data_IF_968240254370
#
_entry.id   IF_968240254370
#
_cell.length_a   1.000
_cell.length_b   1.000
_cell.length_c   1.000
_cell.angle_alpha   90.00
_cell.angle_beta   90.00
_cell.angle_gamma   90.00
#
_symmetry.space_group_name_H-M   'P 1'
#
loop_
_entity.id
_entity.type
_entity.pdbx_description
1 polymer ?
#
# COMPACT_ATOMS: atom_id res chain seq x y z
N UNK A 1 10.07 15.41 10.78
CA UNK A 1 9.30 15.88 11.91
C UNK A 1 7.61 15.73 12.19
N UNK A 2 7.04 15.67 11.18
CA UNK A 2 5.18 15.03 11.22
C UNK A 2 4.84 13.29 11.51
N UNK A 3 6.30 13.09 11.64
CA UNK A 3 6.21 11.20 11.86
C UNK A 3 5.73 11.40 12.84
N UNK A 4 6.33 11.57 14.19
CA UNK A 4 6.33 11.49 15.81
C UNK A 4 5.04 12.10 16.13
N UNK A 5 4.33 13.10 15.57
CA UNK A 5 2.84 13.72 15.80
C UNK A 5 1.69 12.69 15.38
N UNK A 6 2.13 13.04 14.01
CA UNK A 6 1.07 11.76 13.35
C UNK A 6 1.51 10.91 11.92
N UNK A 7 1.96 9.85 12.72
CA UNK A 7 2.90 8.48 11.71
C UNK A 7 1.43 8.34 10.40
N UNK A 8 0.46 7.88 10.43
CA UNK A 8 -0.28 7.78 9.91
C UNK A 8 -0.25 8.93 8.51
N UNK A 9 -0.54 10.12 8.66
CA UNK A 9 -0.68 11.01 7.41
C UNK A 9 0.97 11.12 7.19
N UNK A 10 1.81 11.41 7.92
CA UNK A 10 3.41 10.82 7.34
C UNK A 10 3.45 9.92 6.52
N UNK A 11 2.87 8.99 6.51
CA UNK A 11 2.88 7.72 5.66
C UNK A 11 2.09 8.04 4.55
N UNK A 12 0.96 8.28 4.33
CA UNK A 12 0.52 8.84 3.79
C UNK A 12 0.79 9.63 2.26
N UNK A 13 1.59 11.12 2.92
CA UNK A 13 2.19 11.63 2.51
C UNK A 13 3.73 11.09 1.64
N UNK A 14 3.94 10.16 2.70
CA UNK A 14 5.36 9.33 2.05
C UNK A 14 5.10 8.99 0.48
N UNK A 15 3.76 8.27 0.52
CA UNK A 15 3.57 7.40 -0.39
C UNK A 15 2.92 8.17 -1.38
N UNK A 16 2.17 9.06 -1.41
CA UNK A 16 1.76 10.47 -2.25
C UNK A 16 3.34 11.10 -3.02
N UNK A 17 3.96 11.57 -2.34
CA UNK A 17 5.68 12.13 -2.62
C UNK A 17 6.18 11.17 -3.38
N UNK A 18 6.25 9.88 -3.11
CA UNK A 18 6.68 8.85 -4.05
C UNK A 18 6.29 8.46 -5.35
N UNK A 19 4.76 8.58 -4.91
CA UNK A 19 4.16 8.27 -6.26
C UNK A 19 4.66 10.04 -7.51
N UNK A 20 4.46 10.84 -6.82
CA UNK A 20 4.54 11.95 -7.69
C UNK A 20 5.85 12.34 -8.04
N UNK A 21 7.07 11.79 -7.42
CA UNK A 21 8.28 11.33 -7.70
C UNK A 21 8.42 10.87 -8.94
N UNK A 22 7.85 9.58 -8.84
CA UNK A 22 7.87 8.66 -10.11
C UNK A 22 7.44 9.23 -11.25
N UNK A 23 5.85 9.57 -11.35
CA UNK A 23 5.35 10.32 -12.05
C UNK A 23 5.83 11.56 -12.88
N UNK A 24 6.81 12.10 -12.40
CA UNK A 24 7.67 13.28 -13.07
C UNK A 24 8.79 12.53 -13.69
N UNK A 25 9.73 11.54 -13.36
CA UNK A 25 9.90 11.12 -14.27
C UNK A 25 9.61 9.68 -15.27
N UNK A 26 8.24 9.95 -15.27
CA UNK A 26 7.40 8.81 -15.93
C UNK A 26 8.08 8.68 -18.00
N UNK A 27 8.50 9.74 -18.76
CA UNK A 27 9.27 9.80 -19.85
C UNK A 27 9.98 8.77 -19.60
N UNK A 28 11.33 8.66 -19.17
CA UNK A 28 11.97 8.22 -18.61
C UNK A 28 11.90 6.71 -18.45
N UNK A 29 11.19 6.27 -17.49
CA UNK A 29 10.86 4.96 -16.94
C UNK A 29 9.75 4.05 -17.38
N UNK A 30 8.75 4.58 -18.74
CA UNK A 30 8.17 3.95 -19.56
C UNK A 30 7.02 3.49 -18.52
N UNK A 31 6.26 2.54 -19.21
CA UNK A 31 4.95 2.32 -18.78
C UNK A 31 5.14 1.13 -17.66
N UNK A 32 4.48 1.05 -16.71
CA UNK A 32 4.79 0.28 -15.35
C UNK A 32 3.93 0.63 -13.64
N UNK A 33 4.40 0.20 -13.17
CA UNK A 33 4.32 0.70 -11.43
C UNK A 33 4.56 -0.72 -10.50
N UNK A 34 4.73 -0.28 -9.57
CA UNK A 34 4.90 -1.28 -8.53
C UNK A 34 3.95 -1.42 -6.93
N UNK A 35 3.66 -2.52 -6.65
CA UNK A 35 3.12 -2.58 -5.18
C UNK A 35 4.02 -2.03 -3.82
N UNK A 36 3.38 -1.53 -3.15
CA UNK A 36 4.44 -1.40 -1.28
C UNK A 36 3.66 -1.77 -0.42
N UNK A 37 4.50 -2.64 0.41
CA UNK A 37 4.32 -3.21 1.46
C UNK A 37 5.18 -2.62 2.57
N UNK A 38 5.26 -1.81 3.49
CA UNK A 38 5.83 -1.71 4.51
C UNK A 38 5.73 -1.30 5.99
N UNK A 39 6.50 -1.85 6.67
CA UNK A 39 6.15 -2.35 8.22
C UNK A 39 7.82 -0.68 8.72
N UNK A 40 6.94 -0.33 9.73
CA UNK A 40 7.61 0.63 10.77
C UNK A 40 8.23 0.68 12.05
N UNK A 41 8.95 -0.02 12.97
CA UNK A 41 8.96 -0.37 13.88
C UNK A 41 9.05 1.03 14.94
N UNK A 42 8.31 1.72 15.71
CA UNK A 42 8.89 2.60 16.60
C UNK A 42 8.99 2.51 17.93
N UNK A 43 10.02 2.71 18.73
CA UNK A 43 10.79 2.49 19.82
C UNK A 43 10.57 0.81 20.26
N UNK A 44 10.66 0.35 19.12
CA UNK A 44 10.67 -1.65 19.46
C UNK A 44 9.25 -2.03 19.83
N UNK A 45 8.05 -0.99 20.53
CA UNK A 45 7.12 -1.43 21.08
C UNK A 45 6.30 -0.95 19.87
N UNK A 46 5.80 -0.09 18.68
CA UNK A 46 4.71 -0.50 18.16
C UNK A 46 5.34 -0.63 16.24
N UNK A 47 4.30 -1.44 15.71
CA UNK A 47 4.44 -1.62 14.89
C UNK A 47 3.16 -1.21 13.63
N UNK A 48 3.93 0.18 12.44
CA UNK A 48 2.91 0.48 11.41
C UNK A 48 3.05 -0.74 10.77
N UNK A 49 2.02 -0.38 9.80
CA UNK A 49 1.90 -1.15 8.32
C UNK A 49 1.18 -0.63 7.74
N UNK A 50 1.66 -0.18 6.43
CA UNK A 50 0.91 0.11 5.32
C UNK A 50 0.99 -0.43 4.04
N UNK A 51 0.14 -0.44 3.29
CA UNK A 51 0.15 -1.68 1.84
C UNK A 51 -0.67 -0.93 0.84
N UNK A 52 -0.11 -0.91 -0.42
CA UNK A 52 -0.88 -0.75 -2.08
C UNK A 52 -0.41 -1.32 -2.21
N UNK A 53 -1.24 -1.80 -2.95
CA UNK A 53 -1.35 -3.55 -4.08
C UNK A 53 -1.82 -4.81 -3.46
N UNK A 54 -1.02 -6.35 -3.89
CA UNK A 54 -1.38 -7.21 -3.81
C UNK A 54 -0.20 -8.43 -3.03
N UNK A 55 0.87 -7.03 -2.37
CA UNK A 55 1.84 -7.70 -1.48
C UNK A 55 0.96 -7.66 -0.20
N UNK A 56 1.81 -8.40 0.66
CA UNK A 56 0.61 -8.53 1.81
C UNK A 56 2.00 -8.88 3.41
N UNK A 57 1.50 -8.48 4.51
CA UNK A 57 2.45 -8.27 5.62
C UNK A 57 1.65 -9.34 6.58
N UNK A 58 2.46 -10.33 6.90
CA UNK A 58 1.99 -11.53 7.67
C UNK A 58 3.08 -11.90 8.76
N UNK A 59 2.77 -11.63 10.11
CA UNK A 59 3.29 -11.40 10.89
C UNK A 59 3.51 -13.04 12.14
N UNK A 60 4.86 -13.97 12.46
CA UNK A 60 4.34 -14.95 13.06
C UNK A 60 4.38 -14.38 14.86
N UNK A 61 2.90 -15.22 15.27
CA UNK A 61 2.79 -14.26 16.70
C UNK A 61 2.04 -15.78 17.22
N UNK A 62 3.35 -16.19 18.46
CA UNK A 62 2.59 -17.34 19.26
C UNK A 62 2.43 -18.50 18.37
N UNK A 63 3.48 -18.84 17.39
CA UNK A 63 3.59 -19.82 16.72
C UNK A 63 2.56 -19.88 15.08
N UNK A 64 1.81 -18.68 15.38
CA UNK A 64 0.76 -18.76 14.28
C UNK A 64 1.16 -17.67 13.11
N UNK A 65 0.18 -17.86 12.03
CA UNK A 65 0.97 -17.08 11.14
C UNK A 65 -0.45 -16.07 10.59
N UNK A 66 0.01 -14.82 11.08
CA UNK A 66 -1.52 -13.56 11.38
C UNK A 66 -1.26 -12.39 10.42
N UNK A 67 -1.71 -12.29 9.07
CA UNK A 67 -2.16 -11.33 8.14
C UNK A 67 -2.45 -10.19 9.08
N UNK A 68 -1.40 -9.31 8.52
CA UNK A 68 -1.60 -7.85 8.97
C UNK A 68 -2.48 -6.79 7.88
N UNK A 69 -2.42 -7.11 6.55
CA UNK A 69 -2.96 -6.69 5.45
C UNK A 69 -3.71 -7.31 4.97
N UNK A 70 -4.46 -6.88 4.32
CA UNK A 70 -5.80 -6.76 3.56
C UNK A 70 -5.00 -6.47 1.67
N UNK A 71 -4.84 -7.45 0.64
CA UNK A 71 -4.66 -7.06 -0.34
C UNK A 71 -5.47 -6.45 -1.09
N UNK A 72 -5.23 -5.78 -1.91
CA UNK A 72 -5.81 -4.87 -2.58
C UNK A 72 -6.16 -5.62 -3.81
N UNK A 73 -7.32 -6.27 -4.06
CA UNK A 73 -7.73 -7.19 -5.50
C UNK A 73 -8.87 -6.66 -6.07
N UNK A 74 -9.23 -5.93 -7.36
CA UNK A 74 -9.99 -5.87 -8.25
C UNK A 74 -11.33 -6.18 -7.91
N UNK A 75 -11.57 -7.73 -7.55
CA UNK A 75 -12.58 -7.65 -7.22
C UNK A 75 -13.26 -7.74 -5.89
N UNK A 76 -12.26 -7.26 -5.11
CA UNK A 76 -12.80 -6.64 -3.61
C UNK A 76 -13.05 -5.17 -3.48
N UNK A 77 -12.14 -4.64 -4.51
CA UNK A 77 -12.40 -3.27 -4.60
C UNK A 77 -13.37 -3.00 -5.89
N UNK A 78 -14.21 -3.64 -6.47
CA UNK A 78 -14.84 -3.52 -7.39
C UNK A 78 -16.11 -2.57 -7.49
N UNK A 79 -16.53 -2.05 -6.42
CA UNK A 79 -17.45 -0.90 -6.34
C UNK A 79 -16.52 0.74 -6.67
N UNK A 80 -15.35 0.70 -6.16
CA UNK A 80 -14.28 2.10 -6.29
C UNK A 80 -13.67 1.75 -7.46
N UNK A 81 -13.43 1.10 -7.96
CA UNK A 81 -13.30 0.43 -9.52
C UNK A 81 -14.49 1.17 -10.64
N UNK A 82 -15.80 0.92 -10.46
CA UNK A 82 -16.74 0.95 -11.26
C UNK A 82 -17.40 2.13 -11.40
N UNK A 83 -17.23 2.91 -9.93
CA UNK A 83 -17.62 4.52 -9.58
C UNK A 83 -17.14 5.40 -10.40
N UNK A 84 -15.90 4.92 -10.46
CA UNK A 84 -14.50 5.77 -11.30
C UNK A 84 -14.87 5.25 -12.61
N UNK A 85 -15.83 4.72 -13.32
CA UNK A 85 -15.83 4.42 -14.97
C UNK A 85 -15.12 3.35 -15.55
N UNK A 86 -14.48 2.50 -14.15
CA UNK A 86 -13.28 1.46 -14.64
C UNK A 86 -14.74 0.02 -14.99
N UNK A 87 -14.37 -1.47 -15.08
CA UNK A 87 -14.46 -2.27 -14.97
C UNK A 87 -13.85 -3.45 -14.40
N UNK A 88 -14.14 -4.68 -13.70
CA UNK A 88 -13.79 -6.20 -13.05
C UNK A 88 -14.21 -7.17 -14.18
N UNK A 89 -12.80 -7.51 -14.74
CA UNK A 89 -13.51 -8.67 -15.60
C UNK A 89 -12.69 -9.82 -15.25
N UNK A 90 -13.14 -11.29 -14.97
CA UNK A 90 -12.66 -12.16 -14.78
C UNK A 90 -12.35 -13.22 -16.09
N UNK A 91 -10.80 -13.08 -17.07
CA UNK A 91 -11.07 -13.91 -17.53
C UNK A 91 -10.88 -15.59 -17.71
N UNK A 92 -11.44 -16.47 -18.52
CA UNK A 92 -11.10 -17.67 -18.06
C UNK A 92 -9.48 -18.17 -18.86
#
# INVERSE_FOLDING_TARGET
>A
EEFWSNPQLSILRAYEKTDQAILTHSPDLGRGGSTAVTAITVDGQKLWIANVGDSRAVLSSSGNAVQLTTDHEPNTERGSIETKGGFVSNMP
#
